data_IF_185210194914
#
_entry.id   IF_185210194914
#
_cell.length_a   1.000
_cell.length_b   1.000
_cell.length_c   1.000
_cell.angle_alpha   90.00
_cell.angle_beta   90.00
_cell.angle_gamma   90.00
#
_symmetry.space_group_name_H-M   'P 1'
#
loop_
_entity.id
_entity.type
_entity.pdbx_description
1 polymer ?
#
# COMPACT_ATOMS: atom_id res chain seq x y z
N UNK A 1 -73.52 0.12 -0.06
CA UNK A 1 -72.65 -0.76 0.48
C UNK A 1 -71.44 -0.56 -0.73
N UNK A 2 -71.35 -0.02 -1.41
CA UNK A 2 -70.38 -0.64 -2.50
C UNK A 2 -69.13 1.06 -2.31
N UNK A 3 -69.37 2.23 -1.39
CA UNK A 3 -68.79 3.46 -1.44
C UNK A 3 -67.70 2.58 -0.31
N UNK A 4 -67.57 2.20 0.54
CA UNK A 4 -67.15 1.45 1.73
C UNK A 4 -65.32 1.07 1.11
N UNK A 5 -65.61 0.57 0.26
CA UNK A 5 -64.27 -0.41 -0.56
C UNK A 5 -64.00 0.39 -1.57
N UNK A 6 -64.34 1.54 -2.03
CA UNK A 6 -63.47 2.64 -3.08
C UNK A 6 -62.39 3.19 -1.65
N UNK A 7 -62.61 3.40 -0.94
CA UNK A 7 -61.59 4.63 0.20
C UNK A 7 -61.09 3.49 1.10
N UNK A 8 -60.75 2.45 0.66
CA UNK A 8 -59.58 1.45 1.32
C UNK A 8 -58.34 1.09 0.40
N UNK A 9 -58.81 0.96 -0.91
CA UNK A 9 -57.96 1.44 -2.42
C UNK A 9 -57.22 2.22 -2.67
N UNK A 10 -58.01 3.63 -2.15
CA UNK A 10 -57.19 5.03 -2.15
C UNK A 10 -56.09 5.15 -0.99
N UNK A 11 -56.53 4.60 0.01
CA UNK A 11 -55.59 4.54 1.14
C UNK A 11 -54.38 3.78 1.01
N UNK A 12 -54.23 2.69 0.58
CA UNK A 12 -53.64 1.65 0.46
C UNK A 12 -52.59 2.31 -0.83
N UNK A 13 -52.93 2.55 -2.18
CA UNK A 13 -51.91 3.48 -2.66
C UNK A 13 -51.31 4.27 -2.31
N UNK A 14 -51.64 5.13 -1.88
CA UNK A 14 -50.84 5.97 -0.93
C UNK A 14 -50.13 5.42 -0.04
N UNK A 15 -49.59 4.48 0.64
CA UNK A 15 -48.74 3.68 1.75
C UNK A 15 -47.24 3.37 0.69
N UNK A 16 -48.15 2.86 -0.66
CA UNK A 16 -47.10 2.07 -1.29
C UNK A 16 -45.86 3.25 -2.27
N UNK A 17 -46.14 4.39 -2.60
CA UNK A 17 -45.72 5.19 -3.42
C UNK A 17 -44.82 6.63 -2.18
N UNK A 18 -44.59 6.27 -1.12
CA UNK A 18 -43.85 7.07 -0.03
C UNK A 18 -42.51 6.16 0.33
N UNK A 19 -42.73 4.97 -0.16
CA UNK A 19 -41.60 4.25 -0.10
C UNK A 19 -40.49 3.99 -1.14
N UNK A 20 -40.80 4.81 -1.99
CA UNK A 20 -39.62 5.04 -3.06
C UNK A 20 -38.59 6.31 -2.55
N UNK A 21 -37.69 6.15 -2.58
CA UNK A 21 -36.69 6.95 -2.61
C UNK A 21 -36.03 7.25 -1.09
N UNK A 22 -35.64 6.87 -0.61
CA UNK A 22 -34.54 7.01 0.68
C UNK A 22 -33.56 6.42 0.20
N UNK A 23 -33.28 6.44 -1.48
CA UNK A 23 -31.67 6.36 -1.27
C UNK A 23 -31.02 7.25 -0.87
N UNK A 24 -30.55 6.25 0.35
CA UNK A 24 -29.56 7.23 1.06
C UNK A 24 -28.50 7.94 0.13
N UNK A 25 -28.85 9.42 0.65
CA UNK A 25 -27.76 9.90 -0.14
C UNK A 25 -26.38 9.91 1.15
N UNK A 26 -25.74 9.47 1.02
CA UNK A 26 -24.58 9.06 1.32
C UNK A 26 -23.92 10.48 0.95
N UNK A 27 -23.82 11.37 2.41
CA UNK A 27 -23.15 12.10 2.31
C UNK A 27 -21.63 12.45 1.82
N UNK A 28 -21.65 11.96 0.54
CA UNK A 28 -20.32 12.20 -0.25
C UNK A 28 -19.24 13.38 0.28
N UNK A 29 -19.02 13.29 1.43
CA UNK A 29 -17.65 13.85 1.09
C UNK A 29 -16.55 14.25 0.24
N UNK A 30 -16.33 14.42 -0.75
CA UNK A 30 -15.60 14.94 -1.97
C UNK A 30 -14.30 15.07 -1.34
N UNK A 31 -14.42 15.83 -0.74
CA UNK A 31 -12.95 16.37 -0.16
C UNK A 31 -12.54 15.18 0.79
N UNK A 32 -13.27 14.97 1.82
CA UNK A 32 -12.52 13.67 2.61
C UNK A 32 -12.25 12.64 1.70
N UNK A 33 -12.98 12.14 0.49
CA UNK A 33 -12.70 11.02 -0.38
C UNK A 33 -11.13 10.95 -0.86
N UNK A 34 -11.28 12.00 -1.65
CA UNK A 34 -9.84 13.23 -2.74
C UNK A 34 -8.81 12.76 -1.50
N UNK A 35 -8.72 13.77 -0.21
CA UNK A 35 -8.11 13.80 0.51
C UNK A 35 -6.95 11.94 1.15
N UNK A 36 -8.47 11.20 1.09
CA UNK A 36 -7.90 9.85 1.41
C UNK A 36 -7.05 9.24 0.41
N UNK A 37 -7.65 9.55 -0.95
CA UNK A 37 -6.96 9.14 -1.93
C UNK A 37 -5.55 9.22 -2.09
N UNK A 38 -5.34 11.41 -2.04
CA UNK A 38 -3.53 11.73 -2.24
C UNK A 38 -3.01 10.85 -0.68
N UNK A 39 -3.70 10.89 0.43
CA UNK A 39 -2.37 9.86 0.99
C UNK A 39 -1.97 8.83 0.88
N UNK A 40 -3.06 7.57 0.24
CA UNK A 40 -2.83 6.15 -0.10
C UNK A 40 -2.05 6.28 -1.47
N UNK A 41 -2.10 7.16 -1.81
CA UNK A 41 -1.03 7.12 -3.47
C UNK A 41 0.32 7.58 -2.63
N UNK A 42 0.35 9.01 -1.86
CA UNK A 42 1.93 9.34 -1.16
C UNK A 42 2.59 8.25 -0.74
N UNK A 43 1.47 7.70 0.38
CA UNK A 43 2.41 6.30 1.06
C UNK A 43 2.70 5.07 -0.10
N UNK A 44 1.52 4.77 -0.99
CA UNK A 44 2.46 3.76 -1.92
C UNK A 44 3.57 4.21 -2.55
N UNK A 45 3.40 5.66 -3.14
CA UNK A 45 4.87 5.88 -4.09
C UNK A 45 5.76 6.81 -3.14
N UNK A 46 5.75 6.85 -1.56
CA UNK A 46 6.82 6.88 -1.26
C UNK A 46 8.44 6.11 -1.36
N UNK A 47 8.84 7.15 -1.89
CA UNK A 47 10.41 6.05 -1.55
C UNK A 47 10.51 5.01 -3.39
N UNK A 48 9.97 5.01 -3.95
CA UNK A 48 10.05 4.54 -5.18
C UNK A 48 11.14 5.17 -5.99
N UNK A 49 12.20 4.18 -6.97
CA UNK A 49 13.21 4.61 -7.84
C UNK A 49 12.32 5.53 -8.78
N UNK A 50 13.71 5.90 -9.45
CA UNK A 50 13.81 6.83 -10.48
C UNK A 50 12.97 6.14 -11.51
N UNK A 51 12.10 6.77 -12.23
CA UNK A 51 11.40 6.42 -13.37
C UNK A 51 10.76 4.77 -13.52
N UNK A 52 10.46 4.67 -11.93
CA UNK A 52 9.43 3.38 -11.96
C UNK A 52 7.93 4.11 -11.36
N UNK A 53 7.38 3.22 -11.85
CA UNK A 53 5.86 2.83 -11.81
C UNK A 53 4.63 2.09 -11.78
N UNK A 54 3.98 2.63 -10.46
CA UNK A 54 3.23 1.60 -9.74
C UNK A 54 1.94 0.59 -10.77
N UNK A 55 2.07 -0.82 -11.00
CA UNK A 55 1.33 -1.58 -11.76
C UNK A 55 0.04 -1.65 -10.71
N UNK A 56 -1.56 -1.68 -11.60
CA UNK A 56 -2.68 -2.12 -10.45
C UNK A 56 -2.40 -3.45 -9.97
N UNK A 57 -2.60 -3.18 -8.53
CA UNK A 57 -2.20 -4.62 -7.58
C UNK A 57 -0.98 -4.13 -6.56
N UNK A 58 0.24 -5.06 -7.18
CA UNK A 58 1.69 -4.83 -6.70
C UNK A 58 2.26 -4.98 -7.75
N UNK A 59 3.34 -4.40 -7.28
CA UNK A 59 4.95 -4.01 -8.36
C UNK A 59 4.76 -2.91 -9.06
N UNK A 60 6.03 -2.69 -9.98
CA UNK A 60 6.11 -1.55 -10.88
C UNK A 60 6.55 -2.10 -12.12
N UNK A 61 6.56 -0.97 -12.53
CA UNK A 61 7.45 -1.18 -14.00
C UNK A 61 8.55 0.43 -14.17
N UNK A 62 9.66 -0.17 -14.42
CA UNK A 62 11.03 0.64 -14.08
C UNK A 62 11.73 1.23 -15.67
N UNK A 63 11.87 1.95 -15.55
CA UNK A 63 12.96 2.58 -16.63
C UNK A 63 14.31 2.55 -16.49
N UNK A 64 14.74 1.24 -16.10
CA UNK A 64 16.21 1.18 -16.17
C UNK A 64 17.21 0.33 -16.71
N UNK A 65 18.71 0.32 -16.37
CA UNK A 65 19.56 -0.13 -16.97
C UNK A 65 20.32 -1.54 -15.99
N UNK A 66 19.80 -2.59 -16.80
CA UNK A 66 19.79 -4.02 -15.76
C UNK A 66 21.04 -4.54 -16.32
N UNK A 67 22.06 -5.21 -15.99
CA UNK A 67 23.35 -5.61 -16.80
C UNK A 67 23.66 -4.81 -17.74
N UNK A 68 24.26 -3.93 -17.88
CA UNK A 68 24.27 -2.78 -18.87
C UNK A 68 23.25 -2.70 -20.10
N UNK A 69 21.53 -3.07 -20.13
CA UNK A 69 21.06 -3.44 -20.99
C UNK A 69 19.98 -1.93 -20.67
N UNK A 70 19.50 -1.23 -21.54
CA UNK A 70 18.37 -0.26 -21.14
C UNK A 70 17.28 -1.28 -21.62
N UNK A 71 16.06 -0.85 -20.47
CA UNK A 71 15.33 -1.53 -21.07
C UNK A 71 13.89 -1.05 -20.09
N UNK A 72 12.53 -1.60 -20.61
CA UNK A 72 11.46 -1.26 -19.53
C UNK A 72 11.47 -2.57 -18.63
N UNK A 73 11.52 -2.49 -17.43
CA UNK A 73 11.56 -3.65 -16.74
C UNK A 73 10.46 -3.57 -15.71
N UNK A 74 9.62 -5.14 -15.34
CA UNK A 74 8.78 -5.15 -14.62
C UNK A 74 8.93 -5.89 -13.44
N UNK A 75 9.04 -5.44 -12.02
CA UNK A 75 8.92 -5.67 -10.74
C UNK A 75 7.32 -6.85 -10.44
N UNK A 76 7.36 -7.59 -9.59
CA UNK A 76 6.29 -7.98 -9.23
C UNK A 76 5.39 -7.45 -7.76
N UNK A 77 6.98 -6.87 -6.93
CA UNK A 77 6.58 -6.45 -5.43
C UNK A 77 6.55 -5.21 -5.13
N UNK A 78 6.28 -4.35 -4.41
CA UNK A 78 6.32 -2.93 -4.08
C UNK A 78 7.75 -2.57 -3.64
N UNK A 79 7.95 -3.30 -2.76
CA UNK A 79 9.05 -3.53 -1.90
C UNK A 79 10.68 -3.45 -3.46
N UNK A 80 10.14 -4.24 -4.42
CA UNK A 80 11.43 -4.61 -5.52
C UNK A 80 10.95 -2.85 -6.25
N UNK A 81 10.37 -1.59 -5.84
CA UNK A 81 10.51 -0.86 -6.35
C UNK A 81 11.11 0.83 -5.81
N UNK A 82 11.00 -0.09 -4.19
CA UNK A 82 11.68 1.11 -3.74
C UNK A 82 13.53 1.42 -3.77
N UNK A 83 13.79 2.27 -2.93
CA UNK A 83 15.05 2.56 -2.77
C UNK A 83 15.71 1.54 -2.08
N UNK A 84 17.03 1.71 -1.98
CA UNK A 84 18.16 0.98 -0.93
C UNK A 84 17.35 1.50 0.37
N UNK A 85 17.78 2.78 0.41
CA UNK A 85 17.44 3.46 1.94
C UNK A 85 15.60 3.21 2.13
N UNK A 86 14.88 3.07 1.53
CA UNK A 86 13.41 3.24 1.80
C UNK A 86 13.25 1.86 2.40
N UNK A 87 14.20 0.97 1.12
CA UNK A 87 13.89 -0.44 1.77
C UNK A 87 14.48 -0.44 3.37
N UNK A 88 15.16 -0.18 3.49
CA UNK A 88 16.04 -0.22 4.96
C UNK A 88 14.91 0.40 5.89
N UNK A 89 14.38 1.52 5.96
CA UNK A 89 13.55 1.85 6.86
C UNK A 89 11.81 1.29 7.30
N UNK A 90 11.64 0.74 5.92
CA UNK A 90 10.61 -0.03 5.85
C UNK A 90 10.70 -1.18 6.83
N UNK A 91 12.11 -1.78 6.70
CA UNK A 91 12.81 -3.00 7.26
C UNK A 91 13.00 -2.66 9.00
N UNK A 92 13.27 -1.47 9.17
CA UNK A 92 13.39 -1.46 10.23
C UNK A 92 12.13 -0.57 11.41
N UNK A 93 11.41 -0.38 10.38
CA UNK A 93 9.67 0.49 11.16
C UNK A 93 8.65 -0.84 10.94
N UNK A 94 8.93 -1.84 10.11
CA UNK A 94 7.75 -2.70 10.35
C UNK A 94 8.09 -3.98 10.55
N UNK A 95 9.20 -4.59 10.71
CA UNK A 95 9.90 -5.78 11.20
C UNK A 95 10.75 -5.87 12.37
N UNK A 96 11.81 -4.76 12.56
CA UNK A 96 12.84 -4.16 13.42
C UNK A 96 12.52 -3.57 14.60
N UNK A 97 11.20 -2.99 14.56
CA UNK A 97 10.86 -1.80 15.22
C UNK A 97 11.28 -1.81 16.88
N UNK A 98 10.52 -3.45 17.29
CA UNK A 98 10.85 -3.52 19.02
C UNK A 98 11.67 -3.84 19.05
N UNK A 99 12.84 -4.31 18.33
CA UNK A 99 14.25 -4.13 18.66
C UNK A 99 14.93 -2.55 18.37
N UNK A 100 14.59 -1.97 17.21
CA UNK A 100 14.97 -0.68 17.24
C UNK A 100 14.67 0.26 18.51
N UNK A 101 13.49 0.23 18.98
CA UNK A 101 13.23 0.99 20.29
C UNK A 101 13.82 0.44 21.53
N UNK A 102 14.11 -0.27 21.47
CA UNK A 102 15.57 -1.16 22.73
C UNK A 102 16.73 -0.22 22.65
N UNK A 103 16.80 -0.34 21.52
CA UNK A 103 18.26 0.55 21.38
C UNK A 103 18.51 2.00 21.04
N UNK A 104 17.60 2.67 20.93
CA UNK A 104 16.75 3.84 20.67
C UNK A 104 17.27 4.61 21.52
N UNK A 105 17.02 4.28 23.03
CA UNK A 105 17.58 5.01 24.11
C UNK A 105 19.03 5.23 24.29
N UNK A 106 19.94 4.23 23.53
CA UNK A 106 21.13 4.35 23.66
C UNK A 106 21.46 5.69 22.51
N UNK A 107 21.20 5.67 21.76
CA UNK A 107 21.23 5.99 20.32
C UNK A 107 22.65 5.58 19.59
N UNK A 108 23.74 5.12 20.03
CA UNK A 108 24.68 4.53 19.44
C UNK A 108 25.33 3.13 19.94
N UNK A 109 25.61 2.17 19.31
CA UNK A 109 26.23 0.96 19.59
C UNK A 109 27.46 0.88 20.91
N UNK A 110 28.43 1.92 20.64
CA UNK A 110 29.16 1.59 21.70
C UNK A 110 28.14 1.95 23.26
N UNK A 111 27.39 3.24 22.70
CA UNK A 111 26.82 2.90 24.39
C UNK A 111 25.87 2.19 24.56
N UNK A 112 24.82 1.02 24.11
CA UNK A 112 23.85 0.20 24.40
C UNK A 112 25.37 -1.21 24.54
N UNK A 113 26.35 -1.44 24.31
CA UNK A 113 26.73 -2.28 24.17
C UNK A 113 26.26 -3.79 22.83
N UNK A 114 26.99 -4.37 22.62
CA UNK A 114 27.28 -5.50 21.70
C UNK A 114 25.87 -6.29 22.08
N UNK A 115 25.65 -6.58 23.23
CA UNK A 115 24.79 -7.72 23.25
C UNK A 115 23.05 -7.20 23.51
N UNK A 116 23.02 -5.83 23.77
CA UNK A 116 21.96 -5.63 23.54
C UNK A 116 21.68 -4.65 21.97
N UNK A 117 22.46 -4.64 21.07
CA UNK A 117 22.54 -3.88 19.69
C UNK A 117 22.32 -5.43 19.12
N UNK A 118 23.17 -6.71 19.26
CA UNK A 118 22.46 -7.75 18.36
C UNK A 118 21.32 -8.11 17.74
N UNK A 119 20.40 -8.29 18.55
CA UNK A 119 18.98 -8.76 18.37
C UNK A 119 18.67 -7.54 16.70
N UNK A 120 18.82 -6.07 17.44
CA UNK A 120 18.40 -5.14 15.96
C UNK A 120 19.19 -5.44 14.89
N UNK A 121 20.86 -5.56 15.23
CA UNK A 121 21.22 -6.24 13.73
C UNK A 121 21.12 -7.25 13.16
N UNK A 122 20.79 -8.15 14.05
CA UNK A 122 20.32 -9.70 13.17
C UNK A 122 18.89 -9.51 12.29
N UNK A 123 18.29 -9.18 13.40
CA UNK A 123 16.91 -8.32 12.30
C UNK A 123 16.85 -7.90 11.42
N UNK A 124 17.90 -6.67 11.42
CA UNK A 124 18.29 -5.85 9.87
C UNK A 124 18.85 -6.76 9.18
N UNK A 125 19.67 -7.40 9.62
CA UNK A 125 20.54 -8.57 8.52
C UNK A 125 19.17 -9.64 8.01
N UNK A 126 18.50 -10.13 8.58
CA UNK A 126 17.48 -11.16 8.28
C UNK A 126 16.95 -10.37 7.04
N UNK A 127 15.97 -9.44 7.56
CA UNK A 127 14.98 -8.64 6.78
C UNK A 127 15.80 -8.13 5.60
N UNK A 128 16.49 -7.50 5.43
CA UNK A 128 16.98 -7.27 4.52
C UNK A 128 17.61 -7.92 3.03
N UNK A 129 18.47 -9.12 4.10
CA UNK A 129 18.23 -10.26 3.05
C UNK A 129 16.95 -10.60 2.52
N UNK A 130 16.02 -10.69 3.27
CA UNK A 130 14.98 -11.10 2.43
C UNK A 130 14.41 -10.33 1.45
N UNK A 131 14.54 -8.56 1.48
CA UNK A 131 14.00 -7.62 0.26
C UNK A 131 15.67 -8.07 -0.54
N UNK A 132 16.84 -8.03 -0.59
CA UNK A 132 18.19 -8.85 -1.58
C UNK A 132 17.75 -9.74 -1.96
N UNK A 133 17.42 -10.84 -1.68
CA UNK A 133 17.17 -12.29 -1.90
C UNK A 133 15.45 -11.91 -3.20
N UNK A 134 14.96 -11.52 -3.13
CA UNK A 134 13.61 -11.13 -3.54
C UNK A 134 14.01 -9.74 -4.76
N UNK A 135 14.70 -9.48 -4.61
CA UNK A 135 15.45 -7.93 -5.84
C UNK A 135 16.29 -8.94 -6.22
N UNK A 136 17.25 -9.89 -6.31
CA UNK A 136 17.97 -11.02 -6.96
C UNK A 136 16.97 -12.42 -7.21
N UNK A 137 15.86 -12.25 -7.07
CA UNK A 137 15.20 -13.24 -8.06
C UNK A 137 14.96 -12.65 -9.00
N UNK A 138 15.51 -11.32 -9.69
CA UNK A 138 15.91 -11.62 -11.60
C UNK A 138 16.00 -12.30 -11.83
N UNK A 139 16.05 -13.73 -11.98
CA UNK A 139 15.87 -15.03 -12.44
C UNK A 139 14.10 -14.61 -13.54
N UNK A 140 13.66 -13.88 -12.83
CA UNK A 140 12.19 -13.51 -13.58
C UNK A 140 12.27 -12.29 -14.02
N UNK A 141 13.14 -11.13 -14.33
CA UNK A 141 12.91 -9.84 -14.28
C UNK A 141 12.44 -10.16 -15.69
N UNK A 142 11.50 -10.26 -16.48
CA UNK A 142 10.72 -9.96 -18.03
C UNK A 142 11.18 -8.61 -18.55
N UNK A 143 11.95 -8.48 -19.24
CA UNK A 143 11.89 -6.95 -19.72
C UNK A 143 10.87 -7.32 -20.73
N UNK A 144 9.83 -5.63 -20.38
CA UNK A 144 8.99 -5.34 -21.09
C UNK A 144 8.62 -5.47 -22.25
N UNK A 145 8.12 -6.44 -23.32
CA UNK A 145 8.49 -5.40 -24.74
C UNK A 145 6.88 -5.36 -25.13
N UNK A 146 6.32 -4.06 -25.82
CA UNK A 146 5.64 -4.14 -26.08
C UNK A 146 5.10 -4.52 -27.30
N UNK A 147 3.87 -5.55 -27.25
CA UNK A 147 3.59 -6.43 -28.25
C UNK A 147 1.81 -5.62 -28.26
#
# INVERSE_FOLDING_TARGET
>A
MKLICLFALVIATSALRIQKQAASKKDYDFKAEKKAVIAELDQRFDGYREHCYPLPGDGCKCQETVNGVKGTYKYEKDAECKTGEKRIRLCEDKECKTDFKKINRCRTKDKCGQDKWKPYEDCMKACTKIQYSNSNQSSRLKKYTHQ
#
